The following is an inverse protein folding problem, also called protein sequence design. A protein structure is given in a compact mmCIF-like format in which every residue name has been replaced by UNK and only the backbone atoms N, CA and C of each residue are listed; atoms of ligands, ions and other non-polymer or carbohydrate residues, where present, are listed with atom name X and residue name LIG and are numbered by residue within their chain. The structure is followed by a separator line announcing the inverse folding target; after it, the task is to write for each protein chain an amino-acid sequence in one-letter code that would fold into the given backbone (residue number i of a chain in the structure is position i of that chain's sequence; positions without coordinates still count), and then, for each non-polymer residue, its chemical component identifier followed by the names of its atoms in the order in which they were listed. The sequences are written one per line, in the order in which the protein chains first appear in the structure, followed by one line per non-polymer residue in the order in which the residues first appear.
data_IF_186311438417
#
_entry.id   IF_186311438417
#
_cell.length_a   1.000
_cell.length_b   1.000
_cell.length_c   1.000
_cell.angle_alpha   90.00
_cell.angle_beta   90.00
_cell.angle_gamma   90.00
#
_symmetry.space_group_name_H-M   'P 1'
#
loop_
_entity.id
_entity.type
_entity.pdbx_description
1 polymer ?
#
# COMPACT_ATOMS: atom_id res chain seq x y z
N UNK A 1 -64.36 15.43 61.58
CA UNK A 1 -63.97 16.91 60.66
C UNK A 1 -63.54 15.22 59.66
N UNK A 2 -63.67 15.95 58.02
CA UNK A 2 -63.03 14.90 57.29
C UNK A 2 -61.99 15.23 56.33
N UNK A 3 -60.66 14.52 55.90
CA UNK A 3 -59.60 14.48 55.42
C UNK A 3 -59.56 14.28 53.90
N UNK A 4 -59.25 14.75 53.04
CA UNK A 4 -59.13 14.10 51.85
C UNK A 4 -57.72 13.86 51.72
N UNK A 5 -58.34 12.24 50.70
CA UNK A 5 -56.52 11.72 49.83
C UNK A 5 -56.94 10.43 49.71
N UNK A 6 -57.77 10.45 48.50
CA UNK A 6 -58.02 9.01 47.21
C UNK A 6 -58.19 10.36 45.79
N UNK A 7 -56.38 10.30 45.67
CA UNK A 7 -56.10 10.63 44.18
C UNK A 7 -54.78 9.92 43.78
N UNK A 8 -55.00 8.90 42.88
CA UNK A 8 -54.82 8.29 41.79
C UNK A 8 -53.76 7.20 42.28
N UNK A 9 -53.84 6.11 42.62
CA UNK A 9 -52.78 4.82 41.60
C UNK A 9 -53.77 4.66 40.33
N UNK A 10 -53.48 4.78 39.00
CA UNK A 10 -53.65 4.79 37.99
C UNK A 10 -52.84 3.44 37.49
N UNK A 11 -53.47 2.23 37.61
CA UNK A 11 -52.84 0.87 36.59
C UNK A 11 -51.67 1.19 35.73
N UNK A 12 -51.02 0.69 35.70
CA UNK A 12 -49.54 0.06 34.80
C UNK A 12 -49.83 -0.51 33.85
N UNK A 13 -51.14 -0.66 33.42
CA UNK A 13 -51.53 -1.66 32.04
C UNK A 13 -51.94 -1.13 30.71
N UNK A 14 -50.79 -0.85 29.95
CA UNK A 14 -51.42 -0.49 28.51
C UNK A 14 -49.63 -0.01 28.10
N UNK A 15 -49.17 -1.14 27.13
CA UNK A 15 -48.08 -1.09 25.97
C UNK A 15 -48.57 -0.49 24.88
N UNK A 16 -47.57 0.06 24.38
CA UNK A 16 -47.35 -0.26 22.95
C UNK A 16 -45.66 0.24 22.11
N UNK A 17 -45.89 -1.36 21.44
CA UNK A 17 -45.26 -1.63 20.17
C UNK A 17 -44.59 -0.07 20.01
N UNK A 18 -43.34 -0.49 19.93
CA UNK A 18 -42.21 0.57 19.13
C UNK A 18 -40.91 0.19 19.83
N UNK A 19 -39.63 -0.40 19.21
CA UNK A 19 -39.22 -0.08 17.93
C UNK A 19 -38.62 -1.53 17.71
N UNK A 20 -38.64 -1.95 16.30
CA UNK A 20 -37.64 -2.45 15.30
C UNK A 20 -36.86 -1.27 14.69
N UNK A 21 -35.60 -1.44 15.18
CA UNK A 21 -34.33 -1.16 15.00
C UNK A 21 -32.97 -1.34 15.82
N UNK A 22 -33.03 -2.89 16.30
CA UNK A 22 -31.82 -3.02 16.58
C UNK A 22 -31.20 -3.77 15.41
N UNK A 23 -30.67 -3.39 14.34
CA UNK A 23 -30.02 -3.50 13.60
C UNK A 23 -28.40 -3.14 14.24
N UNK A 24 -28.13 -3.38 15.18
CA UNK A 24 -27.46 -3.04 15.89
C UNK A 24 -25.61 -3.17 14.70
N UNK A 25 -25.32 -2.09 14.47
CA UNK A 25 -24.10 -1.56 13.14
C UNK A 25 -23.30 -2.96 13.78
N UNK A 26 -23.34 -4.29 13.13
CA UNK A 26 -22.20 -5.29 13.42
C UNK A 26 -21.40 -4.81 13.03
N UNK A 27 -20.38 -4.33 13.86
CA UNK A 27 -19.14 -4.31 13.27
C UNK A 27 -18.50 -5.16 12.42
N UNK A 28 -18.13 -5.07 11.32
CA UNK A 28 -17.70 -5.96 10.25
C UNK A 28 -16.82 -7.36 10.95
N UNK A 29 -17.36 -8.58 10.77
CA UNK A 29 -16.73 -9.72 11.55
C UNK A 29 -15.26 -9.50 11.24
N UNK A 30 -14.29 -9.51 11.70
CA UNK A 30 -12.84 -9.88 11.36
C UNK A 30 -12.43 -10.30 9.86
N UNK A 31 -12.84 -11.61 10.18
CA UNK A 31 -12.45 -12.82 8.97
C UNK A 31 -13.30 -11.74 7.83
N UNK A 32 -14.41 -11.56 7.85
CA UNK A 32 -14.63 -10.44 6.71
C UNK A 32 -13.89 -9.38 6.30
N UNK A 33 -13.62 -8.75 7.72
CA UNK A 33 -12.43 -7.24 7.10
C UNK A 33 -11.10 -7.88 6.24
N UNK A 34 -10.68 -8.93 7.01
CA UNK A 34 -9.60 -9.37 6.22
C UNK A 34 -9.46 -10.03 4.73
N UNK A 35 -11.04 -10.62 4.23
CA UNK A 35 -11.22 -11.02 3.04
C UNK A 35 -11.78 -10.07 2.22
N UNK A 36 -12.29 -9.02 2.76
CA UNK A 36 -12.26 -7.67 1.78
C UNK A 36 -11.46 -6.83 1.33
N UNK A 37 -10.17 -6.66 2.74
CA UNK A 37 -9.11 -5.83 2.57
C UNK A 37 -7.94 -6.93 1.55
N UNK A 38 -8.15 -7.71 1.56
CA UNK A 38 -7.08 -9.18 0.31
C UNK A 38 -8.33 -8.68 -0.79
N UNK A 39 -9.51 -9.01 -0.87
CA UNK A 39 -9.87 -8.44 -2.03
C UNK A 39 -9.92 -6.89 -2.77
N UNK A 40 -9.70 -6.12 -2.01
CA UNK A 40 -8.94 -4.87 -2.45
C UNK A 40 -8.39 -4.79 -3.03
N UNK A 41 -7.23 -5.86 -2.10
CA UNK A 41 -5.61 -5.71 -2.94
C UNK A 41 -5.41 -5.71 -3.78
N UNK A 42 -6.29 -7.73 -3.71
CA UNK A 42 -6.44 -8.17 -5.24
C UNK A 42 -6.93 -7.91 -6.74
N UNK A 43 -8.16 -6.77 -6.23
CA UNK A 43 -8.37 -5.63 -7.47
C UNK A 43 -7.31 -4.73 -7.56
N UNK A 44 -6.68 -4.12 -6.57
CA UNK A 44 -5.79 -2.95 -7.39
C UNK A 44 -4.46 -3.69 -8.17
N UNK A 45 -4.01 -4.88 -7.40
CA UNK A 45 -3.17 -5.80 -8.61
C UNK A 45 -3.38 -6.29 -9.75
N UNK A 46 -5.17 -6.29 -10.04
CA UNK A 46 -5.12 -6.81 -11.65
C UNK A 46 -5.30 -5.33 -12.23
N UNK A 47 -6.24 -4.33 -11.72
CA UNK A 47 -6.02 -3.05 -12.13
C UNK A 47 -4.67 -2.45 -12.51
N UNK A 48 -3.62 -2.83 -12.03
CA UNK A 48 -2.54 -2.08 -12.29
C UNK A 48 -2.07 -3.21 -13.16
N UNK A 49 -2.14 -4.19 -13.36
CA UNK A 49 -1.23 -5.22 -14.29
C UNK A 49 -2.50 -4.70 -15.77
N UNK A 50 -3.44 -4.49 -15.64
CA UNK A 50 -4.31 -4.50 -17.25
C UNK A 50 -3.74 -2.92 -17.45
N UNK A 51 -3.37 -2.11 -16.46
CA UNK A 51 -2.54 -0.84 -17.07
C UNK A 51 -1.63 -1.21 -17.34
N UNK A 52 -0.19 -1.88 -17.09
CA UNK A 52 0.69 -1.86 -17.53
C UNK A 52 0.75 -2.73 -18.87
N UNK A 53 -0.42 -3.79 -19.05
CA UNK A 53 -0.19 -4.48 -20.58
C UNK A 53 -1.11 -3.91 -21.19
N UNK A 54 -1.46 -2.39 -20.64
CA UNK A 54 -1.95 -1.73 -21.79
C UNK A 54 -3.75 -2.00 -22.30
N UNK A 55 -4.18 -3.01 -21.46
CA UNK A 55 -5.29 -3.10 -21.62
C UNK A 55 -6.39 -2.27 -20.51
N UNK A 56 -5.98 -1.23 -19.39
CA UNK A 56 -6.59 -0.20 -19.18
C UNK A 56 -5.15 1.38 -19.28
N UNK A 57 -6.11 2.56 -19.86
CA UNK A 57 -5.43 3.64 -19.72
C UNK A 57 -4.15 4.21 -18.33
N UNK A 58 -3.35 4.49 -18.95
CA UNK A 58 -2.02 4.90 -17.36
C UNK A 58 -3.09 5.63 -16.48
N UNK A 59 -3.93 6.42 -16.61
CA UNK A 59 -5.01 6.92 -15.43
C UNK A 59 -5.71 5.72 -14.85
N UNK A 60 -5.94 4.61 -14.75
CA UNK A 60 -6.45 3.69 -14.32
C UNK A 60 -5.72 3.19 -13.10
N UNK A 61 -4.27 3.60 -13.32
CA UNK A 61 -3.04 3.09 -12.21
C UNK A 61 -3.51 3.63 -10.98
N UNK A 62 -4.45 5.29 -10.55
CA UNK A 62 -4.57 5.57 -9.99
C UNK A 62 -5.86 5.10 -8.91
N UNK A 63 -6.44 4.55 -9.09
CA UNK A 63 -7.19 3.09 -8.56
C UNK A 63 -6.43 2.02 -8.03
N UNK A 64 -5.45 2.04 -8.89
CA UNK A 64 -4.67 0.72 -8.02
C UNK A 64 -4.42 1.25 -6.58
N UNK A 65 -3.70 2.73 -7.12
CA UNK A 65 -3.14 2.79 -5.53
C UNK A 65 -4.16 3.10 -4.65
N UNK A 66 -5.17 3.60 -4.92
CA UNK A 66 -6.69 4.05 -4.28
C UNK A 66 -6.58 2.11 -3.73
N UNK A 67 -7.00 1.21 -4.27
CA UNK A 67 -7.41 0.11 -3.86
C UNK A 67 -6.26 -0.23 -2.29
N UNK A 68 -4.70 -0.23 -2.44
CA UNK A 68 -3.54 -0.95 -1.95
C UNK A 68 -4.02 0.28 -0.87
N UNK A 69 -3.85 1.64 -0.94
CA UNK A 69 -4.18 2.91 0.54
C UNK A 69 -5.62 2.20 1.33
N UNK A 70 -6.77 1.73 0.96
CA UNK A 70 -7.71 1.39 0.78
C UNK A 70 -7.61 0.40 2.14
N UNK A 71 -7.09 -0.70 1.45
CA UNK A 71 -6.42 -2.12 2.40
C UNK A 71 -5.78 -2.33 3.06
N UNK A 72 -4.73 -1.12 2.92
CA UNK A 72 -3.75 -0.78 4.19
C UNK A 72 -3.94 -0.39 5.23
N UNK A 73 -4.62 0.94 5.13
CA UNK A 73 -5.81 1.90 6.13
C UNK A 73 -6.75 1.34 6.94
N UNK A 74 -7.72 -0.06 6.04
CA UNK A 74 -8.61 -0.13 6.58
C UNK A 74 -8.28 -1.18 7.92
N UNK A 75 -7.04 -1.90 8.28
CA UNK A 75 -6.69 -2.10 9.39
C UNK A 75 -6.67 -1.07 10.39
N UNK A 76 -5.76 -0.21 10.60
CA UNK A 76 -5.93 0.69 11.21
C UNK A 76 -7.13 1.76 11.91
N UNK A 77 -7.95 1.40 11.27
CA UNK A 77 -9.45 1.82 11.31
C UNK A 77 -10.50 1.09 12.01
N UNK A 78 -11.11 1.39 12.86
CA UNK A 78 -12.28 0.63 13.93
C UNK A 78 -13.29 -0.05 12.79
N UNK A 79 -13.72 -0.97 13.19
CA UNK A 79 -14.74 -2.23 12.33
C UNK A 79 -15.80 -1.45 11.72
N UNK A 80 -16.25 -0.82 12.45
CA UNK A 80 -17.30 -0.04 11.74
C UNK A 80 -17.27 0.87 10.24
N UNK A 81 -15.89 1.58 10.47
CA UNK A 81 -15.35 2.29 9.10
C UNK A 81 -14.63 1.70 8.30
N UNK A 82 -14.08 0.23 8.72
CA UNK A 82 -13.48 -0.69 7.89
C UNK A 82 -14.31 -0.68 6.38
N UNK A 83 -15.36 -1.06 6.36
CA UNK A 83 -16.62 -1.35 5.59
C UNK A 83 -16.37 0.01 4.33
N UNK A 84 -16.26 1.04 4.69
CA UNK A 84 -16.50 2.45 3.94
C UNK A 84 -15.41 2.83 3.49
N UNK A 85 -14.26 2.49 4.25
CA UNK A 85 -12.73 2.70 3.30
C UNK A 85 -12.28 1.60 2.65
N UNK A 86 -12.63 0.22 2.40
CA UNK A 86 -13.01 -0.41 1.53
C UNK A 86 -13.58 -0.01 0.27
N UNK A 87 -15.32 0.09 0.22
CA UNK A 87 -15.57 0.30 -0.30
C UNK A 87 -15.61 1.60 -1.32
N UNK A 88 -14.68 2.51 -0.58
CA UNK A 88 -14.50 3.86 -1.48
C UNK A 88 -13.35 3.87 -2.02
N UNK A 89 -12.15 2.85 -1.58
CA UNK A 89 -11.17 2.52 -2.33
C UNK A 89 -11.80 1.80 -3.34
N UNK A 90 -12.51 0.98 -3.61
CA UNK A 90 -13.00 0.03 -4.63
C UNK A 90 -14.02 0.83 -5.61
N UNK A 91 -14.63 2.19 -4.83
CA UNK A 91 -15.52 3.23 -5.90
C UNK A 91 -13.93 4.08 -7.15
N UNK A 92 -13.41 4.31 -5.84
CA UNK A 92 -12.29 5.19 -6.61
C UNK A 92 -11.30 4.69 -7.75
N UNK A 93 -11.29 3.05 -7.85
CA UNK A 93 -10.63 2.64 -8.54
C UNK A 93 -11.96 2.42 -10.16
N UNK A 94 -13.36 1.75 -9.34
CA UNK A 94 -14.16 1.86 -10.81
C UNK A 94 -14.23 3.57 -11.24
N UNK A 95 -14.01 4.52 -10.52
CA UNK A 95 -14.68 5.69 -10.92
C UNK A 95 -13.05 6.22 -11.32
N UNK A 96 -12.06 6.41 -11.26
CA UNK A 96 -10.75 6.25 -12.43
C UNK A 96 -10.47 5.36 -13.82
N UNK A 97 -11.61 3.89 -13.47
CA UNK A 97 -11.54 3.17 -14.50
C UNK A 97 -12.39 3.81 -15.65
N UNK A 98 -13.20 4.13 -15.12
CA UNK A 98 -14.53 5.20 -15.88
C UNK A 98 -14.12 6.55 -16.71
N UNK A 99 -13.59 7.18 -15.77
CA UNK A 99 -12.42 8.44 -16.63
C UNK A 99 -12.02 8.04 -17.30
N UNK A 100 -10.69 7.02 -16.59
CA UNK A 100 -10.02 6.40 -18.02
C UNK A 100 -10.73 6.11 -19.30
N UNK A 101 -11.94 5.50 -19.28
CA UNK A 101 -12.08 5.12 -20.54
C UNK A 101 -13.09 6.59 -21.07
N UNK A 102 -13.30 7.29 -20.74
CA UNK A 102 -13.73 8.71 -21.05
C UNK A 102 -12.53 9.59 -21.56
N UNK A 103 -11.91 9.63 -21.21
CA UNK A 103 -10.38 10.46 -21.16
C UNK A 103 -9.39 9.47 -22.33
N UNK A 104 -9.43 8.43 -23.01
CA UNK A 104 -8.88 7.39 -23.51
C UNK A 104 -8.53 8.57 -24.58
N UNK A 105 -9.59 9.37 -25.42
CA UNK A 105 -9.60 10.06 -26.39
C UNK A 105 -7.88 11.04 -26.12
N UNK A 106 -7.93 11.40 -25.00
CA UNK A 106 -6.92 12.95 -24.88
C UNK A 106 -5.44 11.98 -24.01
N UNK A 107 -5.55 10.38 -24.03
CA UNK A 107 -4.27 9.62 -23.38
C UNK A 107 -2.88 10.15 -24.21
N UNK A 108 -2.96 11.31 -25.01
CA UNK A 108 -1.40 11.72 -26.23
C UNK A 108 -0.75 12.22 -24.74
N UNK A 109 -1.08 12.42 -23.30
CA UNK A 109 -0.07 13.40 -22.73
C UNK A 109 0.97 12.36 -22.23
N UNK A 110 1.93 12.54 -22.82
CA UNK A 110 3.09 12.38 -22.08
C UNK A 110 3.39 12.38 -20.67
N UNK A 111 3.39 11.14 -20.11
CA UNK A 111 3.82 10.46 -19.04
C UNK A 111 5.12 11.78 -18.37
N UNK A 112 5.08 12.51 -16.87
CA UNK A 112 5.98 12.61 -16.83
C UNK A 112 7.09 12.28 -16.80
N UNK A 113 8.26 13.19 -17.68
CA UNK A 113 9.46 12.49 -17.61
C UNK A 113 10.62 12.61 -16.65
N UNK A 114 10.66 11.58 -15.97
CA UNK A 114 11.41 11.42 -14.96
C UNK A 114 13.05 11.19 -15.44
N UNK A 115 13.46 11.38 -16.64
CA UNK A 115 14.49 11.42 -17.22
C UNK A 115 15.29 12.92 -17.17
N UNK A 116 14.49 13.79 -16.37
CA UNK A 116 15.36 15.38 -16.40
C UNK A 116 16.26 15.39 -16.02
N UNK A 117 16.56 14.82 -15.09
CA UNK A 117 18.46 14.35 -14.44
C UNK A 117 18.94 13.71 -15.16
N UNK A 118 18.84 12.96 -16.43
CA UNK A 118 19.47 12.59 -17.43
C UNK A 118 20.55 11.19 -16.79
N UNK A 119 22.04 11.51 -17.17
CA UNK A 119 22.45 10.25 -16.53
C UNK A 119 22.43 10.31 -15.16
N UNK A 120 22.25 10.92 -14.31
CA UNK A 120 22.24 11.07 -12.73
C UNK A 120 20.56 10.23 -12.43
N UNK A 121 19.65 10.37 -13.56
CA UNK A 121 18.02 9.63 -12.91
C UNK A 121 18.16 8.68 -12.43
N UNK A 122 18.86 7.74 -12.35
CA UNK A 122 18.74 6.51 -11.97
C UNK A 122 19.56 6.52 -10.44
N UNK A 123 20.57 7.32 -9.98
CA UNK A 123 21.72 7.56 -8.93
C UNK A 123 20.43 8.26 -7.84
N UNK A 124 19.73 9.54 -8.60
CA UNK A 124 18.70 9.75 -8.03
C UNK A 124 17.71 9.11 -7.61
N UNK A 125 17.33 8.22 -7.71
CA UNK A 125 16.22 7.28 -7.65
C UNK A 125 16.47 6.64 -6.43
N UNK A 126 17.88 5.87 -6.55
CA UNK A 126 18.52 5.19 -5.94
C UNK A 126 18.61 5.52 -4.05
N UNK A 127 19.20 6.73 -4.62
CA UNK A 127 18.88 8.14 -2.96
C UNK A 127 17.74 8.11 -2.53
N UNK A 128 16.48 8.53 -3.46
CA UNK A 128 15.18 8.47 -2.50
C UNK A 128 14.82 7.15 -1.79
N UNK A 129 14.54 6.19 -2.61
CA UNK A 129 14.67 4.60 -2.18
C UNK A 129 15.36 4.44 -0.84
N UNK A 130 17.08 4.27 -1.13
CA UNK A 130 17.89 4.31 -0.22
C UNK A 130 17.48 4.99 1.16
N UNK A 131 16.88 6.21 0.94
CA UNK A 131 16.70 7.26 2.10
C UNK A 131 15.19 6.78 2.43
N UNK A 132 14.54 6.25 2.21
CA UNK A 132 12.89 5.59 2.46
C UNK A 132 13.27 4.42 3.26
N UNK A 133 14.31 3.66 2.62
CA UNK A 133 14.71 2.21 3.36
C UNK A 133 15.45 2.79 4.74
N UNK A 134 16.24 3.32 4.47
CA UNK A 134 16.76 4.11 6.18
C UNK A 134 15.89 4.65 7.21
N UNK A 135 15.55 5.38 6.68
CA UNK A 135 14.05 5.89 7.50
C UNK A 135 13.21 4.56 7.75
N UNK A 136 12.90 4.11 7.11
CA UNK A 136 11.98 2.82 7.59
C UNK A 136 12.64 1.80 8.80
N UNK A 137 13.94 1.33 8.36
CA UNK A 137 15.09 0.56 9.45
C UNK A 137 14.94 1.48 10.80
N UNK A 138 15.31 2.69 10.38
CA UNK A 138 15.65 3.73 11.37
C UNK A 138 14.20 3.41 12.66
N UNK A 139 13.35 3.65 12.23
CA UNK A 139 12.02 3.13 12.76
C UNK A 139 11.27 2.01 13.26
N UNK A 140 11.59 1.20 12.62
CA UNK A 140 11.69 0.06 13.09
C UNK A 140 12.18 -0.58 14.27
N UNK A 141 12.81 0.23 14.99
CA UNK A 141 13.48 -0.02 15.87
C UNK A 141 14.94 -0.87 15.93
N UNK A 142 15.29 -0.69 17.33
CA UNK A 142 16.77 -1.09 17.39
C UNK A 142 16.83 -2.68 17.37
N UNK A 143 17.87 -2.94 16.24
CA UNK A 143 18.84 -4.30 15.55
C UNK A 143 18.20 -4.49 14.25
N UNK A 144 17.17 -3.61 13.34
CA UNK A 144 16.80 -4.06 12.45
C UNK A 144 17.87 -3.59 11.23
N UNK A 145 18.50 -2.58 11.33
CA UNK A 145 19.79 -1.73 10.69
C UNK A 145 20.64 -3.33 10.61
N UNK A 146 20.78 -3.80 11.65
CA UNK A 146 22.30 -5.07 11.53
C UNK A 146 21.45 -6.21 10.96
N UNK A 147 20.22 -6.66 11.59
CA UNK A 147 19.48 -7.65 10.59
C UNK A 147 20.20 -7.35 9.12
N UNK A 148 19.05 -6.14 8.96
CA UNK A 148 19.00 -5.94 7.09
C UNK A 148 20.27 -5.86 6.58
N UNK A 149 21.70 -5.10 7.26
CA UNK A 149 22.76 -5.02 7.03
C UNK A 149 23.30 -6.96 6.80
N UNK A 150 23.29 -7.69 7.75
CA UNK A 150 23.58 -8.80 7.77
C UNK A 150 22.81 -9.60 6.62
N UNK A 151 21.52 -9.14 6.02
CA UNK A 151 21.20 -10.31 5.45
C UNK A 151 21.35 -9.67 3.98
N UNK A 152 21.21 -8.38 4.09
CA UNK A 152 22.19 -7.81 2.60
C UNK A 152 23.63 -8.34 1.61
N UNK A 153 24.37 -8.19 3.10
CA UNK A 153 25.98 -9.02 2.79
C UNK A 153 25.79 -10.21 2.62
N UNK A 154 24.77 -10.78 3.12
CA UNK A 154 25.25 -12.70 2.22
C UNK A 154 24.32 -12.45 1.32
N UNK A 155 23.34 -11.83 1.09
CA UNK A 155 22.62 -12.04 -0.70
C UNK A 155 23.41 -11.18 -1.67
N UNK A 156 24.00 -10.00 -1.50
CA UNK A 156 25.03 -8.92 -2.70
C UNK A 156 25.60 -10.10 -3.56
N UNK A 157 26.49 -11.06 -3.02
CA UNK A 157 27.68 -11.74 -4.08
C UNK A 157 27.00 -12.44 -4.93
N UNK A 158 25.67 -12.99 -4.69
CA UNK A 158 24.86 -13.49 -5.48
C UNK A 158 24.25 -12.50 -6.25
N UNK A 159 23.41 -11.44 -6.02
CA UNK A 159 23.16 -10.50 -6.99
C UNK A 159 24.19 -9.97 -7.74
N UNK A 160 25.26 -9.92 -6.90
CA UNK A 160 26.55 -8.88 -7.90
C UNK A 160 26.74 -10.06 -9.21
N UNK A 161 27.24 -11.42 -9.04
CA UNK A 161 27.01 -12.47 -10.06
C UNK A 161 26.16 -12.64 -11.24
N UNK A 162 24.85 -12.40 -10.67
CA UNK A 162 23.67 -12.04 -11.38
C UNK A 162 23.90 -10.96 -12.27
N UNK A 163 23.67 -9.94 -11.88
CA UNK A 163 23.80 -8.42 -12.31
C UNK A 163 24.70 -8.35 -13.46
N UNK A 164 26.05 -9.14 -12.92
CA UNK A 164 27.28 -8.71 -14.16
C UNK A 164 27.25 -9.73 -15.30
N UNK A 165 26.80 -10.79 -14.80
CA UNK A 165 26.47 -11.63 -15.82
C UNK A 165 25.24 -11.50 -17.02
N UNK A 166 23.96 -10.64 -16.19
CA UNK A 166 23.38 -9.87 -17.08
C UNK A 166 23.26 -9.33 -18.16
N UNK A 167 24.53 -8.20 -17.45
CA UNK A 167 24.92 -6.71 -17.85
C UNK A 167 25.73 -7.42 -19.06
N UNK A 168 26.39 -8.59 -19.09
CA UNK A 168 27.52 -9.19 -19.97
C UNK A 168 27.42 -9.44 -20.86
N UNK A 169 25.78 -10.58 -20.86
CA UNK A 169 25.32 -11.20 -21.80
C UNK A 169 24.70 -10.05 -22.77
N UNK A 170 24.24 -8.94 -22.37
CA UNK A 170 23.34 -8.01 -22.81
C UNK A 170 22.06 -8.18 -22.70
N UNK A 171 20.91 -8.82 -21.80
CA UNK A 171 19.85 -9.29 -20.94
C UNK A 171 19.06 -8.12 -20.49
N UNK A 172 19.94 -7.02 -20.06
CA UNK A 172 19.84 -6.22 -19.65
C UNK A 172 20.65 -4.91 -19.94
N UNK A 173 19.85 -3.17 -19.72
CA UNK A 173 20.51 -2.08 -20.26
C UNK A 173 20.01 -0.99 -19.66
N UNK A 174 21.12 -0.55 -19.36
CA UNK A 174 20.96 0.85 -18.01
C UNK A 174 21.38 1.93 -18.68
N UNK A 175 20.35 2.89 -19.50
CA UNK A 175 20.83 4.09 -19.96
C UNK A 175 20.86 5.50 -19.52
N UNK A 176 20.22 5.82 -18.31
CA UNK A 176 20.22 6.75 -17.41
C UNK A 176 21.01 6.52 -16.40
N UNK A 177 22.44 6.01 -16.78
CA UNK A 177 23.68 5.76 -15.75
C UNK A 177 24.52 6.76 -16.00
N UNK A 178 24.95 7.35 -14.65
CA UNK A 178 26.05 8.22 -14.50
C UNK A 178 27.48 7.67 -15.72
N UNK A 179 27.68 6.20 -15.55
CA UNK A 179 28.83 5.85 -16.63
C UNK A 179 29.82 5.34 -15.28
N UNK A 180 29.50 5.78 -13.71
CA UNK A 180 30.66 5.13 -12.94
C UNK A 180 30.54 3.92 -13.06
N UNK A 181 31.71 3.06 -13.19
CA UNK A 181 31.85 1.65 -12.95
C UNK A 181 32.64 1.06 -11.69
N UNK A 182 31.98 -0.06 -11.11
CA UNK A 182 32.80 -0.23 -10.17
C UNK A 182 32.81 -1.75 -10.22
N UNK A 183 33.71 -2.32 -9.92
CA UNK A 183 34.17 -3.64 -9.90
C UNK A 183 33.59 -4.50 -11.17
N UNK A 184 33.26 -3.98 -12.44
CA UNK A 184 32.75 -4.52 -13.52
C UNK A 184 31.68 -4.38 -14.00
N UNK A 185 30.65 -3.46 -12.69
CA UNK A 185 29.48 -2.87 -13.53
C UNK A 185 28.94 -2.13 -13.20
N UNK A 186 28.00 -1.04 -13.12
CA UNK A 186 27.61 0.31 -12.57
C UNK A 186 27.44 0.53 -11.13
N UNK A 187 28.29 1.46 -11.13
CA UNK A 187 28.24 2.36 -9.52
C UNK A 187 26.37 1.83 -9.11
N UNK A 188 25.45 2.58 -9.71
CA UNK A 188 24.10 2.22 -9.49
C UNK A 188 23.22 0.88 -9.17
N UNK A 189 24.10 -0.14 -10.16
CA UNK A 189 23.75 -1.27 -9.64
C UNK A 189 24.30 -1.51 -7.95
N UNK A 190 25.14 -1.38 -7.78
CA UNK A 190 25.75 -1.53 -6.49
C UNK A 190 24.73 -1.17 -5.59
N UNK A 191 24.51 -0.29 -5.66
CA UNK A 191 23.63 0.64 -4.98
C UNK A 191 22.25 -0.13 -5.13
N UNK A 192 21.28 -0.29 -6.23
CA UNK A 192 20.18 -1.00 -6.38
C UNK A 192 20.39 -2.10 -5.25
N UNK A 193 21.75 -3.35 -5.59
CA UNK A 193 21.87 -4.56 -4.55
C UNK A 193 21.67 -4.29 -2.86
N UNK A 194 21.59 -3.32 -2.63
CA UNK A 194 22.06 -2.33 -1.33
C UNK A 194 20.21 -2.38 -1.00
N UNK A 195 19.70 -0.80 -1.36
CA UNK A 195 18.33 -0.36 -1.75
C UNK A 195 17.22 -1.20 -1.62
N UNK A 196 16.99 -1.88 -2.46
CA UNK A 196 15.63 -2.85 -2.57
C UNK A 196 15.88 -3.58 -1.91
N UNK A 197 16.78 -4.57 -0.95
CA UNK A 197 16.29 -5.42 0.01
C UNK A 197 16.39 -4.68 1.15
N UNK A 198 17.01 -3.53 1.43
CA UNK A 198 16.89 -2.66 2.56
C UNK A 198 15.58 -2.04 2.77
N UNK A 199 14.87 -1.91 1.55
CA UNK A 199 13.32 -1.28 1.34
C UNK A 199 12.42 -2.28 2.16
N UNK A 200 12.92 -3.45 1.28
CA UNK A 200 11.72 -4.57 1.51
C UNK A 200 11.90 -4.65 3.10
N UNK A 201 13.01 -5.02 3.53
CA UNK A 201 13.39 -5.55 4.95
C UNK A 201 12.65 -4.59 5.79
N UNK A 202 13.09 -3.08 5.57
CA UNK A 202 12.67 -2.26 6.49
C UNK A 202 10.90 -2.56 6.48
N UNK A 203 10.27 -2.33 5.22
CA UNK A 203 8.74 -2.70 5.07
C UNK A 203 8.47 -3.76 6.42
N UNK A 204 9.41 -4.75 6.08
CA UNK A 204 9.10 -6.02 7.15
C UNK A 204 9.18 -6.24 7.90
N UNK A 205 10.45 -5.08 8.34
CA UNK A 205 10.28 -4.96 10.46
C UNK A 205 9.13 -4.29 10.61
N UNK A 206 9.15 -3.06 10.04
CA UNK A 206 7.89 -1.97 10.19
C UNK A 206 6.40 -2.60 10.42
N UNK A 207 6.40 -4.04 9.49
CA UNK A 207 5.05 -4.02 9.82
C UNK A 207 5.37 -5.45 11.04
N UNK A 208 6.56 -6.42 11.24
CA UNK A 208 6.41 -7.34 12.42
C UNK A 208 6.43 -6.67 13.48
N UNK A 209 6.74 -5.25 13.80
CA UNK A 209 6.47 -4.84 15.26
C UNK A 209 5.49 -4.54 15.17
N UNK A 210 4.21 -4.74 14.53
CA UNK A 210 2.87 -4.07 15.39
C UNK A 210 2.24 -5.71 15.91
N UNK A 211 3.35 -6.45 15.65
CA UNK A 211 2.34 -7.83 15.94
C UNK A 211 3.29 -8.48 17.44
N UNK A 212 3.93 -7.81 17.78
CA UNK A 212 4.89 -8.12 19.07
C UNK A 212 4.59 -6.94 20.56
N UNK A 213 3.06 -6.77 20.80
CA UNK A 213 2.30 -5.77 21.50
C UNK A 213 1.61 -6.58 22.77
N UNK A 214 2.02 -6.96 23.81
CA UNK A 214 1.43 -7.94 24.68
C UNK A 214 0.22 -7.74 25.00
#
# INVERSE_FOLDING_TARGET
MPNWGDIGAVDASLAPVAHVTGTAYSGMDRRRAQLLSAGAFGLGVVVLWLTVDGGLEPVAGVGALACFVAAGYARSVQSARAGVVLAGGVVVALGTVGLAATLAPLSNVLLPDIGVLGPYTYLATEFVFGSLALGLLLRAGRGSLRRAARTIAVVYPLAYVWDWYTLEVGVFAIPLRTGVELVGIPLEEHLFMVVVPALVLGIHETLGERTEDP
#
